data_IF_691630584738
#
_entry.id   IF_691630584738
#
_cell.length_a   1.000
_cell.length_b   1.000
_cell.length_c   1.000
_cell.angle_alpha   90.00
_cell.angle_beta   90.00
_cell.angle_gamma   90.00
#
_symmetry.space_group_name_H-M   'P 1'
#
loop_
_entity.id
_entity.type
_entity.pdbx_description
1 polymer ?
#
# COMPACT_ATOMS: atom_id res chain seq x y z
N UNK A 1 19.21 -3.30 -40.03
CA UNK A 1 18.86 -1.81 -40.05
C UNK A 1 17.71 -1.10 -40.31
N UNK A 2 16.74 -0.87 -39.82
CA UNK A 2 15.25 -0.59 -40.63
C UNK A 2 15.70 0.97 -41.47
N UNK A 3 15.22 1.13 -42.70
CA UNK A 3 15.57 2.44 -43.71
C UNK A 3 14.95 3.86 -43.00
N UNK A 4 14.42 3.85 -41.82
CA UNK A 4 13.25 4.83 -41.73
C UNK A 4 14.41 5.24 -40.00
N UNK A 5 14.45 6.69 -39.60
CA UNK A 5 14.61 7.12 -38.70
C UNK A 5 13.90 6.84 -37.35
N UNK A 6 14.94 6.15 -36.11
CA UNK A 6 13.91 6.20 -35.08
C UNK A 6 13.50 7.26 -34.24
N UNK A 7 12.23 7.93 -34.44
CA UNK A 7 11.39 8.87 -33.21
C UNK A 7 11.94 8.13 -31.78
N UNK A 8 12.19 9.28 -30.94
CA UNK A 8 12.44 9.04 -29.78
C UNK A 8 11.16 8.98 -29.65
N UNK A 9 10.83 7.97 -27.82
CA UNK A 9 9.37 8.21 -27.45
C UNK A 9 9.76 7.51 -26.32
N UNK A 10 8.89 8.70 -25.43
CA UNK A 10 9.06 8.73 -23.78
C UNK A 10 8.20 7.50 -22.92
N UNK A 11 6.91 7.43 -23.85
CA UNK A 11 6.08 6.27 -22.88
C UNK A 11 6.73 4.82 -23.36
N UNK A 12 7.07 4.73 -24.43
CA UNK A 12 8.13 3.36 -24.86
C UNK A 12 9.36 3.40 -23.70
N UNK A 13 10.16 4.60 -23.53
CA UNK A 13 11.46 4.50 -22.44
C UNK A 13 10.70 4.25 -20.80
N UNK A 14 9.52 4.62 -20.74
CA UNK A 14 9.11 4.55 -19.26
C UNK A 14 8.58 3.17 -18.63
N UNK A 15 8.12 2.73 -20.04
CA UNK A 15 7.51 1.07 -20.35
C UNK A 15 8.88 0.52 -20.26
N UNK A 16 9.95 0.65 -20.66
CA UNK A 16 10.76 -0.12 -20.68
C UNK A 16 11.53 -0.20 -19.45
N UNK A 17 12.13 1.01 -19.00
CA UNK A 17 12.45 1.37 -17.34
C UNK A 17 11.51 0.66 -16.73
N UNK A 18 10.42 0.77 -16.19
CA UNK A 18 9.74 0.36 -15.03
C UNK A 18 10.09 -1.58 -15.28
N UNK A 19 9.57 -2.18 -16.28
CA UNK A 19 9.87 -3.47 -16.71
C UNK A 19 11.09 -3.70 -16.30
N UNK A 20 12.24 -2.83 -16.40
CA UNK A 20 14.00 -3.09 -16.69
C UNK A 20 13.82 -3.55 -14.66
N UNK A 21 13.49 -2.15 -13.57
CA UNK A 21 13.45 -2.01 -12.34
C UNK A 21 12.43 -3.10 -11.93
N UNK A 22 11.63 -3.31 -12.17
CA UNK A 22 10.70 -4.84 -11.65
C UNK A 22 11.28 -6.27 -11.38
N UNK A 23 12.63 -6.07 -12.21
CA UNK A 23 13.33 -7.37 -12.62
C UNK A 23 14.38 -7.46 -11.74
N UNK A 24 14.80 -6.00 -10.83
CA UNK A 24 16.24 -5.68 -9.79
C UNK A 24 16.06 -7.22 -8.70
N UNK A 25 16.68 -7.42 -8.19
CA UNK A 25 16.47 -6.95 -6.66
C UNK A 25 15.96 -6.26 -5.78
N UNK A 26 15.30 -6.29 -4.48
CA UNK A 26 15.60 -5.53 -3.65
C UNK A 26 16.90 -4.79 -3.49
N UNK A 27 17.83 -5.11 -3.29
CA UNK A 27 18.87 -4.82 -2.88
C UNK A 27 19.76 -3.87 -3.75
N UNK A 28 19.44 -4.61 -5.37
CA UNK A 28 19.88 -3.90 -6.55
C UNK A 28 19.09 -2.38 -6.55
N UNK A 29 17.96 -2.58 -6.02
CA UNK A 29 16.99 -1.58 -6.16
C UNK A 29 17.58 -0.09 -5.22
N UNK A 30 17.80 -0.71 -3.81
CA UNK A 30 18.09 0.12 -2.45
C UNK A 30 19.46 0.69 -3.06
N UNK A 31 20.26 -0.23 -3.49
CA UNK A 31 21.53 0.38 -4.03
C UNK A 31 21.93 1.47 -5.16
N UNK A 32 21.03 1.59 -6.72
CA UNK A 32 20.96 2.55 -6.94
C UNK A 32 19.88 3.54 -6.72
N UNK A 33 19.40 3.25 -6.08
CA UNK A 33 17.90 4.46 -5.76
C UNK A 33 18.88 5.29 -4.57
N UNK A 34 19.25 4.84 -3.09
CA UNK A 34 20.54 5.53 -2.36
C UNK A 34 21.59 6.13 -3.27
N UNK A 35 21.85 5.76 -4.45
CA UNK A 35 23.27 6.50 -4.57
C UNK A 35 22.68 7.71 -5.83
N UNK A 36 21.36 7.52 -6.11
CA UNK A 36 20.67 8.46 -7.52
C UNK A 36 20.11 9.36 -5.68
N UNK A 37 19.80 9.08 -4.62
CA UNK A 37 18.91 9.67 -3.95
C UNK A 37 20.12 10.82 -3.05
N UNK A 38 21.73 10.74 -3.05
CA UNK A 38 22.55 11.16 -2.93
C UNK A 38 22.79 12.50 -3.15
N UNK A 39 22.44 12.28 -4.78
CA UNK A 39 23.15 13.42 -5.53
C UNK A 39 21.67 14.64 -5.63
N UNK A 40 20.62 13.82 -5.74
CA UNK A 40 19.47 14.27 -5.81
C UNK A 40 18.32 14.67 -5.14
N UNK A 41 18.59 13.98 -3.90
CA UNK A 41 17.20 14.76 -2.91
C UNK A 41 18.08 13.71 -1.41
N UNK A 42 18.97 15.04 -0.97
CA UNK A 42 19.61 14.68 0.60
C UNK A 42 18.90 13.82 1.64
N UNK A 43 17.77 14.67 1.86
CA UNK A 43 16.97 13.95 3.11
C UNK A 43 15.91 13.17 2.81
N UNK A 44 16.22 12.47 1.72
CA UNK A 44 15.11 10.87 1.50
C UNK A 44 16.48 10.52 1.03
N UNK A 45 17.58 10.45 0.76
CA UNK A 45 18.61 9.63 1.29
C UNK A 45 19.33 9.68 2.86
N UNK A 46 18.62 10.56 3.31
CA UNK A 46 19.06 10.10 4.85
C UNK A 46 18.12 9.66 5.63
N UNK A 47 16.67 9.21 4.87
CA UNK A 47 15.71 8.60 5.22
C UNK A 47 16.01 6.65 4.82
N UNK A 48 16.55 7.00 3.92
CA UNK A 48 16.77 5.23 3.25
C UNK A 48 18.34 4.77 3.95
N UNK A 49 18.56 5.47 4.55
CA UNK A 49 19.85 5.22 4.73
C UNK A 49 20.03 4.97 6.38
N UNK A 50 19.20 5.62 7.06
CA UNK A 50 19.64 5.77 8.81
C UNK A 50 18.50 4.38 8.61
N UNK A 51 18.28 3.58 7.98
CA UNK A 51 18.06 1.44 8.53
C UNK A 51 17.74 1.03 7.13
N UNK A 52 18.65 0.46 6.63
CA UNK A 52 18.89 -0.10 5.25
C UNK A 52 18.20 -0.83 5.03
N UNK A 53 18.23 -2.25 5.83
CA UNK A 53 17.28 -3.52 6.48
C UNK A 53 15.36 -2.87 5.96
N UNK A 54 15.36 -1.42 6.59
CA UNK A 54 13.92 -1.41 6.76
C UNK A 54 13.27 -1.24 5.16
N UNK A 55 14.06 0.10 4.52
CA UNK A 55 14.24 0.46 3.17
C UNK A 55 14.48 -0.66 2.30
N UNK A 56 14.85 -1.77 2.21
CA UNK A 56 15.38 -2.89 1.46
C UNK A 56 13.80 -3.78 1.72
N UNK A 57 13.37 -3.61 2.62
CA UNK A 57 12.48 -4.51 2.96
C UNK A 57 10.83 -3.74 2.31
N UNK A 58 10.63 -2.69 2.21
CA UNK A 58 10.04 -1.65 1.49
C UNK A 58 10.05 -2.12 0.40
N UNK A 59 11.02 -1.89 -0.40
CA UNK A 59 11.46 -2.57 -2.08
C UNK A 59 11.26 -3.78 -2.28
N UNK A 60 11.14 -4.69 -1.61
CA UNK A 60 10.48 -6.26 -1.37
C UNK A 60 9.20 -6.18 -1.82
N UNK A 61 8.05 -5.44 -1.52
CA UNK A 61 7.06 -5.73 -1.24
C UNK A 61 6.27 -6.33 -2.95
N UNK A 62 6.24 -7.10 -3.08
CA UNK A 62 5.71 -7.21 -4.95
C UNK A 62 6.78 -7.68 -5.34
N UNK A 63 7.72 -7.92 -5.23
CA UNK A 63 9.26 -8.25 -5.60
C UNK A 63 9.50 -9.29 -5.69
N UNK A 64 10.27 -10.19 -7.06
CA UNK A 64 11.02 -11.03 -6.89
C UNK A 64 9.77 -12.39 -7.39
N UNK A 65 8.50 -12.13 -7.51
CA UNK A 65 7.45 -13.38 -8.12
C UNK A 65 7.59 -13.58 -9.59
N UNK A 66 7.07 -14.20 -10.31
CA UNK A 66 6.48 -14.10 -11.72
C UNK A 66 6.32 -13.09 -12.10
N UNK A 67 5.49 -12.51 -11.54
CA UNK A 67 4.53 -11.06 -11.99
C UNK A 67 5.20 -9.57 -11.02
N UNK A 68 6.01 -9.16 -11.17
CA UNK A 68 6.68 -8.43 -10.27
C UNK A 68 6.05 -6.97 -10.05
N UNK A 69 5.59 -6.23 -9.28
CA UNK A 69 5.40 -4.92 -9.56
C UNK A 69 5.88 -4.18 -9.82
N UNK A 70 5.45 -2.67 -10.88
CA UNK A 70 5.97 -2.21 -11.43
C UNK A 70 5.36 -0.77 -10.77
N UNK A 71 5.87 -0.32 -9.58
CA UNK A 71 5.36 0.40 -8.75
C UNK A 71 6.74 2.16 -9.29
N UNK A 72 7.50 1.65 -9.76
CA UNK A 72 8.84 2.39 -10.24
C UNK A 72 9.05 2.70 -11.71
N UNK A 73 9.09 4.00 -11.99
CA UNK A 73 9.30 4.09 -13.66
C UNK A 73 10.87 4.67 -13.19
N UNK A 74 10.88 5.54 -12.50
CA UNK A 74 12.55 6.05 -12.21
C UNK A 74 12.51 6.52 -10.88
N UNK A 75 14.23 6.98 -10.32
CA UNK A 75 14.14 6.96 -9.17
C UNK A 75 13.23 8.27 -8.17
N UNK A 76 13.10 8.90 -8.84
CA UNK A 76 12.49 10.07 -8.43
C UNK A 76 10.50 9.59 -8.28
N UNK A 77 10.28 8.65 -8.46
CA UNK A 77 9.23 7.94 -8.17
C UNK A 77 9.06 7.34 -6.96
N UNK A 78 10.47 7.10 -6.67
CA UNK A 78 10.93 6.25 -5.41
C UNK A 78 9.52 6.57 -4.04
N UNK A 79 10.51 7.88 -4.06
CA UNK A 79 9.85 8.88 -2.60
C UNK A 79 8.60 9.09 -2.41
N UNK A 80 7.69 9.05 -3.71
CA UNK A 80 5.77 9.43 -3.47
C UNK A 80 5.77 7.99 -3.09
N UNK A 81 6.43 6.77 -3.61
CA UNK A 81 5.98 5.12 -3.08
C UNK A 81 6.06 4.97 -1.74
N UNK A 82 7.65 5.05 -1.11
CA UNK A 82 7.77 4.96 0.00
C UNK A 82 7.38 6.14 1.08
N UNK A 83 6.45 7.23 0.46
CA UNK A 83 6.07 8.37 1.50
C UNK A 83 5.57 7.61 2.52
N UNK A 84 4.46 6.56 2.64
CA UNK A 84 3.74 6.01 3.20
C UNK A 84 4.57 4.97 4.59
N UNK A 85 5.61 4.45 4.06
CA UNK A 85 6.33 3.91 5.79
C UNK A 85 7.47 4.80 6.57
N UNK A 86 7.81 6.39 6.22
CA UNK A 86 7.97 7.00 6.87
C UNK A 86 7.01 8.15 7.37
N UNK A 87 7.13 7.84 8.45
CA UNK A 87 6.04 8.96 9.21
C UNK A 87 6.42 10.72 9.03
N UNK A 88 7.73 10.78 8.54
CA UNK A 88 7.91 12.17 8.31
C UNK A 88 7.91 12.83 6.96
N UNK A 89 7.19 11.81 5.78
CA UNK A 89 6.61 11.97 4.56
C UNK A 89 5.30 11.71 5.20
N UNK A 90 4.53 10.93 5.93
CA UNK A 90 3.09 10.52 5.75
C UNK A 90 2.12 11.27 5.79
N UNK A 91 1.26 11.46 5.41
CA UNK A 91 -0.20 11.95 5.24
C UNK A 91 -0.81 11.26 4.26
N UNK A 92 -2.61 12.12 4.40
CA UNK A 92 -3.13 11.49 4.27
C UNK A 92 -3.89 11.90 2.56
N UNK A 93 -3.55 10.91 1.60
CA UNK A 93 -3.77 11.85 0.37
C UNK A 93 -5.47 11.69 -0.19
N UNK A 94 -5.86 10.64 0.62
CA UNK A 94 -7.18 10.11 -0.34
C UNK A 94 -8.00 10.07 1.12
N UNK A 95 -9.67 10.18 0.49
CA UNK A 95 -10.53 10.26 1.40
C UNK A 95 -11.39 9.03 1.07
N UNK A 96 -12.38 8.53 2.17
CA UNK A 96 -13.23 7.45 1.95
C UNK A 96 -14.42 7.64 1.38
N UNK A 97 -15.26 7.67 0.09
CA UNK A 97 -15.91 8.12 -0.19
C UNK A 97 -17.42 8.42 0.20
N UNK A 98 -17.78 9.86 0.46
CA UNK A 98 -19.07 9.59 0.94
C UNK A 98 -20.32 9.11 1.00
N UNK A 99 -20.49 8.79 0.22
CA UNK A 99 -21.25 7.12 0.05
C UNK A 99 -21.37 6.36 1.08
N UNK A 100 -20.55 6.10 1.84
CA UNK A 100 -20.54 5.57 3.12
C UNK A 100 -20.06 5.94 4.35
N UNK A 101 -21.43 5.83 5.20
CA UNK A 101 -21.79 6.40 7.08
C UNK A 101 -20.69 6.32 7.88
N UNK A 102 -20.50 7.25 8.18
CA UNK A 102 -19.03 7.24 9.00
C UNK A 102 -18.92 6.75 10.57
N UNK A 103 -19.97 6.13 10.77
CA UNK A 103 -20.23 5.18 11.75
C UNK A 103 -20.08 3.97 11.20
N UNK A 104 -20.26 3.87 10.24
CA UNK A 104 -20.11 2.29 10.03
C UNK A 104 -18.37 2.38 10.03
N UNK A 105 -18.02 3.05 8.83
CA UNK A 105 -16.24 3.26 8.83
C UNK A 105 -15.82 3.17 10.15
N UNK A 106 -15.98 3.96 11.40
CA UNK A 106 -15.67 4.08 12.62
C UNK A 106 -15.29 3.08 13.24
N UNK A 107 -16.72 2.17 12.97
CA UNK A 107 -17.31 0.95 13.79
C UNK A 107 -16.15 -0.12 13.03
N UNK A 108 -15.82 0.14 11.83
CA UNK A 108 -15.32 -1.12 11.21
C UNK A 108 -13.37 -1.47 11.93
N UNK A 109 -13.21 0.23 11.96
CA UNK A 109 -11.74 0.57 12.15
C UNK A 109 -11.34 0.10 13.60
N UNK A 110 -12.58 0.45 15.03
CA UNK A 110 -12.21 -0.03 16.27
C UNK A 110 -12.56 -1.06 16.23
N UNK A 111 -13.28 -2.33 15.81
CA UNK A 111 -12.92 -3.86 15.85
C UNK A 111 -11.61 -4.00 14.69
N UNK A 112 -11.18 -3.56 14.24
CA UNK A 112 -10.23 -3.91 13.21
C UNK A 112 -8.70 -3.84 14.59
N UNK A 113 -8.80 -2.54 15.07
CA UNK A 113 -8.00 -2.19 16.43
C UNK A 113 -7.85 -3.63 17.56
N UNK A 114 -9.38 -3.87 17.42
CA UNK A 114 -9.67 -4.86 18.34
C UNK A 114 -9.27 -6.28 18.77
N UNK A 115 -9.00 -6.87 17.25
CA UNK A 115 -8.44 -8.10 16.60
C UNK A 115 -7.22 -8.10 15.67
N UNK A 116 -6.35 -7.09 15.60
CA UNK A 116 -5.48 -6.71 15.34
C UNK A 116 -4.47 -7.39 15.98
N UNK A 117 -3.63 -8.50 15.21
CA UNK A 117 -3.01 -9.51 16.02
C UNK A 117 -1.01 -9.34 14.90
N UNK A 118 -0.31 -8.98 15.14
CA UNK A 118 0.50 -8.57 14.58
C UNK A 118 1.51 -10.09 13.76
N UNK A 119 1.39 -10.94 14.86
CA UNK A 119 1.76 -12.13 14.60
C UNK A 119 1.06 -13.01 13.62
N UNK A 120 -0.21 -12.52 13.41
CA UNK A 120 -0.97 -13.31 12.64
C UNK A 120 -0.65 -13.35 10.95
N UNK A 121 -0.79 -14.63 10.29
CA UNK A 121 -0.51 -14.96 8.69
C UNK A 121 -1.65 -14.44 8.18
N UNK A 122 -1.06 -13.82 6.83
CA UNK A 122 -1.56 -13.58 6.23
C UNK A 122 -3.48 -13.81 6.05
N UNK A 123 -3.61 -15.24 5.80
CA UNK A 123 -4.88 -15.87 5.86
C UNK A 123 -5.95 -15.57 6.94
N UNK A 124 -4.95 -15.73 8.40
CA UNK A 124 -6.07 -15.49 9.46
C UNK A 124 -5.93 -13.81 9.64
N UNK A 125 -5.43 -13.05 8.97
CA UNK A 125 -5.12 -11.51 8.88
C UNK A 125 -6.52 -11.39 8.34
N UNK A 126 -6.97 -12.00 7.26
CA UNK A 126 -7.99 -11.73 6.55
C UNK A 126 -9.26 -12.01 6.37
N UNK A 127 -9.37 -13.56 7.17
CA UNK A 127 -10.37 -13.82 8.04
C UNK A 127 -11.12 -13.05 9.10
N UNK A 128 -10.06 -12.25 9.72
CA UNK A 128 -11.09 -10.91 10.46
C UNK A 128 -11.82 -9.87 9.79
N UNK A 129 -10.96 -9.99 8.94
CA UNK A 129 -11.54 -8.91 8.24
C UNK A 129 -13.00 -9.14 7.50
N UNK A 130 -13.51 -10.52 7.47
CA UNK A 130 -14.46 -11.01 7.09
C UNK A 130 -14.97 -10.91 7.76
N UNK A 131 -14.96 -11.60 9.19
CA UNK A 131 -15.59 -11.49 10.69
C UNK A 131 -16.14 -10.25 11.15
N UNK A 132 -15.21 -9.01 10.80
CA UNK A 132 -15.90 -7.56 10.89
C UNK A 132 -16.62 -7.49 9.96
N UNK A 133 -16.75 -7.42 8.39
CA UNK A 133 -17.73 -7.36 7.83
C UNK A 133 -18.91 -7.86 7.90
N UNK A 134 -19.03 -9.47 8.57
CA UNK A 134 -20.20 -9.79 8.57
C UNK A 134 -21.15 -8.96 10.27
N UNK A 135 -20.24 -8.89 10.75
CA UNK A 135 -20.44 -8.30 11.73
C UNK A 135 -20.97 -6.69 11.89
N UNK A 136 -21.20 -6.09 10.90
CA UNK A 136 -21.45 -4.85 10.20
C UNK A 136 -22.57 -4.67 8.92
N UNK A 137 -22.68 -5.85 8.83
CA UNK A 137 -23.69 -6.33 7.67
C UNK A 137 -23.00 -5.81 6.27
N UNK A 138 -21.89 -6.11 5.93
CA UNK A 138 -21.11 -6.36 4.90
C UNK A 138 -20.97 -7.69 4.45
N UNK A 139 -20.76 -7.99 3.12
CA UNK A 139 -20.61 -9.19 2.59
C UNK A 139 -19.18 -9.76 2.90
N UNK A 140 -18.71 -11.05 3.56
CA UNK A 140 -17.75 -11.06 3.29
C UNK A 140 -17.13 -12.12 2.48
N UNK A 141 -17.98 -12.51 1.73
CA UNK A 141 -17.68 -13.27 0.70
C UNK A 141 -18.19 -12.71 -1.23
N UNK A 142 -17.54 -12.12 -1.52
CA UNK A 142 -17.57 -11.37 -3.14
C UNK A 142 -18.45 -12.26 -4.03
N UNK A 143 -18.60 -13.56 -4.26
CA UNK A 143 -19.42 -14.07 -4.77
C UNK A 143 -21.17 -13.59 -4.40
N UNK A 144 -21.48 -14.06 -3.00
CA UNK A 144 -22.40 -13.61 -2.44
C UNK A 144 -23.13 -12.09 -2.33
N UNK A 145 -22.34 -11.19 -2.25
CA UNK A 145 -22.37 -10.00 -2.87
C UNK A 145 -22.99 -9.69 -4.13
N UNK A 146 -22.19 -10.59 -5.17
CA UNK A 146 -22.82 -10.63 -6.29
C UNK A 146 -24.17 -11.13 -6.86
N UNK A 147 -24.35 -12.42 -5.98
CA UNK A 147 -25.44 -12.69 -5.98
C UNK A 147 -27.22 -12.01 -5.32
N UNK A 148 -26.50 -10.99 -4.47
CA UNK A 148 -27.51 -10.74 -3.97
C UNK A 148 -26.89 -9.05 -3.48
N UNK A 149 -26.56 -7.91 -3.75
CA UNK A 149 -26.23 -7.16 -3.70
C UNK A 149 -27.10 -6.01 -2.62
N UNK A 150 -28.56 -6.24 -2.59
CA UNK A 150 -29.46 -5.23 -2.04
C UNK A 150 -29.24 -6.00 -0.42
N UNK A 151 -28.76 -7.08 -0.31
CA UNK A 151 -28.95 -7.58 1.32
C UNK A 151 -27.60 -7.11 1.83
N UNK A 152 -27.07 -6.23 1.61
CA UNK A 152 -25.71 -5.99 2.28
C UNK A 152 -25.46 -4.53 2.08
N UNK A 153 -24.71 -3.79 2.94
CA UNK A 153 -24.79 -2.34 2.83
C UNK A 153 -23.47 -2.07 2.50
N UNK A 154 -22.33 -3.17 1.83
CA UNK A 154 -21.45 -3.16 0.96
C UNK A 154 -20.90 -4.46 1.02
N UNK A 155 -19.63 -4.83 0.93
CA UNK A 155 -18.43 -6.24 1.07
C UNK A 155 -17.21 -5.85 1.56
N UNK A 156 -16.49 -6.66 1.72
CA UNK A 156 -15.12 -7.43 2.59
C UNK A 156 -14.05 -6.09 1.59
N UNK A 157 -14.19 -5.85 0.72
CA UNK A 157 -13.52 -5.29 0.01
C UNK A 157 -13.66 -3.16 0.44
N UNK A 158 -14.61 -2.95 0.96
CA UNK A 158 -14.87 -1.51 1.37
C UNK A 158 -14.31 -1.48 2.55
N UNK A 159 -14.60 -2.79 3.44
CA UNK A 159 -14.18 -2.64 4.70
C UNK A 159 -12.41 -2.78 4.50
N UNK A 160 -11.64 -3.61 3.99
CA UNK A 160 -10.44 -3.63 3.85
C UNK A 160 -9.77 -1.89 3.02
N UNK A 161 -10.82 -1.35 2.11
CA UNK A 161 -10.42 -0.32 1.74
C UNK A 161 -10.50 1.08 3.07
N UNK A 162 -11.62 0.85 4.07
CA UNK A 162 -11.44 1.87 5.12
C UNK A 162 -9.90 1.64 5.98
N UNK A 163 -9.91 0.24 5.87
CA UNK A 163 -8.80 0.24 6.72
C UNK A 163 -6.97 0.47 6.04
N UNK A 164 -7.07 0.65 4.54
CA UNK A 164 -5.80 0.88 4.02
C UNK A 164 -6.53 2.46 4.15
N UNK A 165 -6.91 3.11 3.86
CA UNK A 165 -7.32 4.92 3.79
C UNK A 165 -6.27 4.94 5.49
N UNK A 166 -7.25 4.55 6.48
CA UNK A 166 -6.66 4.85 8.08
C UNK A 166 -5.32 4.45 8.10
N UNK A 167 -4.51 3.74 7.10
CA UNK A 167 -3.35 3.01 7.51
C UNK A 167 -2.27 3.64 6.62
N UNK A 168 -2.68 4.15 5.60
CA UNK A 168 -1.35 4.09 4.02
C UNK A 168 -2.11 5.67 3.60
N UNK A 169 -2.99 6.56 4.37
CA UNK A 169 -3.81 7.24 3.75
C UNK A 169 -4.05 7.58 2.21
N UNK A 170 -4.00 6.39 1.36
CA UNK A 170 -4.63 6.25 0.04
C UNK A 170 -5.21 5.32 -0.18
N UNK A 171 -6.26 5.37 -1.28
CA UNK A 171 -7.08 4.39 -1.87
C UNK A 171 -6.64 2.96 -2.60
N UNK A 172 -5.62 3.20 -2.81
CA UNK A 172 -4.53 2.63 -3.77
C UNK A 172 -3.21 2.07 -2.79
N UNK A 173 -2.84 1.33 -2.39
CA UNK A 173 -1.40 0.88 -2.11
C UNK A 173 -0.79 -0.66 -2.22
N UNK A 174 0.23 -0.93 -2.10
CA UNK A 174 0.38 -2.64 -1.77
C UNK A 174 0.05 -3.34 -1.54
N UNK A 175 0.26 -4.57 -0.90
CA UNK A 175 -0.27 -5.41 -0.36
C UNK A 175 -0.44 -5.00 1.07
N UNK A 176 -1.54 -5.63 1.57
CA UNK A 176 -1.89 -4.63 3.32
C UNK A 176 -1.40 -5.07 3.76
N UNK A 177 -1.19 -6.49 3.99
CA UNK A 177 -0.58 -7.42 5.40
C UNK A 177 0.53 -7.46 5.00
N UNK A 178 1.75 -6.92 3.91
CA UNK A 178 3.02 -6.62 3.83
C UNK A 178 3.45 -5.29 3.79
N UNK A 179 2.58 -4.40 3.59
CA UNK A 179 3.04 -2.98 4.35
C UNK A 179 2.51 -2.76 5.91
N UNK A 180 1.37 -3.45 6.80
CA UNK A 180 1.19 -3.24 7.77
C UNK A 180 2.27 -4.04 8.72
N UNK A 181 2.68 -5.18 7.80
CA UNK A 181 4.13 -6.07 8.79
C UNK A 181 5.11 -4.87 8.98
N UNK A 182 5.49 -4.58 7.94
CA UNK A 182 6.94 -3.72 7.87
C UNK A 182 6.70 -2.47 8.36
N UNK A 183 5.05 -1.78 8.70
CA UNK A 183 4.56 -0.26 9.40
C UNK A 183 5.02 -1.04 11.05
N UNK A 184 4.69 -2.23 11.25
CA UNK A 184 4.58 -2.61 12.61
C UNK A 184 3.74 -2.47 13.56
N UNK A 185 3.08 -2.46 14.99
CA UNK A 185 2.22 -2.77 15.13
C UNK A 185 1.70 -1.64 15.72
N UNK A 186 2.46 -0.21 16.73
CA UNK A 186 2.37 0.22 17.06
C UNK A 186 1.90 1.62 15.89
N UNK A 187 2.19 2.01 14.82
CA UNK A 187 2.53 2.61 13.70
C UNK A 187 0.62 2.15 13.16
N UNK A 188 0.49 0.91 12.63
CA UNK A 188 -1.11 0.80 12.20
C UNK A 188 -2.06 0.93 13.35
N UNK A 189 -1.78 0.55 14.64
CA UNK A 189 -3.06 1.18 15.60
C UNK A 189 -2.58 2.77 15.80
N UNK A 190 -1.93 3.58 15.87
CA UNK A 190 -2.16 4.99 15.62
C UNK A 190 -2.30 5.54 14.78
N UNK A 191 -1.81 5.09 13.62
CA UNK A 191 -3.07 5.83 12.40
C UNK A 191 -4.26 5.83 12.36
N UNK A 192 -4.81 4.54 12.84
CA UNK A 192 -6.34 4.07 12.42
C UNK A 192 -6.58 5.33 13.84
N UNK A 193 -6.15 5.07 15.04
CA UNK A 193 -6.98 6.03 16.25
C UNK A 193 -6.81 7.45 16.08
N UNK A 194 -5.66 8.03 14.58
CA UNK A 194 -5.53 9.48 13.80
C UNK A 194 -6.83 9.71 13.44
N UNK A 195 -7.27 8.60 12.47
CA UNK A 195 -8.13 8.46 11.21
C UNK A 195 -9.27 8.77 11.88
N UNK A 196 -9.32 7.63 13.56
CA UNK A 196 -10.99 7.80 13.65
C UNK A 196 -11.39 8.94 14.09
N UNK A 197 -10.22 10.27 14.50
CA UNK A 197 -10.53 11.27 15.92
C UNK A 197 -10.67 12.16 14.05
N UNK A 198 -10.42 11.97 13.33
CA UNK A 198 -11.03 12.99 12.16
C UNK A 198 -12.21 12.70 11.35
N UNK A 199 -12.44 11.52 11.38
CA UNK A 199 -13.90 11.20 10.80
C UNK A 199 -15.17 12.04 11.12
#
# INVERSE_FOLDING_TARGET
MSGSGCLFDFDKLNDVSKNVISRMSAHDVYVLLTEWAKENDPDYYALLTRDSEYAESILSIGRGGAKPRKDLTTWADAKQYMNLFYDELFGIQDMIPEKYDKNDVMNALQKFILTYNYEDVQSAWFEKIKDISESLGYASDMKEYKQNPEAFKGNVGDISMFIRVAVTGKLNSPDMYEVMRILGYNTVINRIKKFIKIL
#
